data_IF_909776687880
#
_entry.id   IF_909776687880
#
_cell.length_a   1.000
_cell.length_b   1.000
_cell.length_c   1.000
_cell.angle_alpha   90.00
_cell.angle_beta   90.00
_cell.angle_gamma   90.00
#
_symmetry.space_group_name_H-M   'P 1'
#
loop_
_entity.id
_entity.type
_entity.pdbx_description
1 polymer ?
#
# COMPACT_ATOMS: atom_id res chain seq x y z
N UNK A 1 11.89 -5.32 -19.02
CA UNK A 1 10.53 -5.08 -18.45
C UNK A 1 9.20 -5.37 -18.81
N UNK A 2 8.33 -6.37 -18.46
CA UNK A 2 7.04 -5.93 -19.17
C UNK A 2 6.17 -5.04 -18.86
N UNK A 3 5.13 -4.53 -19.83
CA UNK A 3 4.12 -3.67 -19.49
C UNK A 3 3.00 -4.19 -18.09
N UNK A 4 3.02 -5.49 -17.58
CA UNK A 4 2.36 -5.54 -16.15
C UNK A 4 3.25 -4.85 -15.40
N UNK A 5 4.28 -5.34 -15.71
CA UNK A 5 5.11 -5.13 -14.30
C UNK A 5 5.71 -3.61 -13.97
N UNK A 6 5.81 -3.02 -15.55
CA UNK A 6 5.80 -1.65 -15.27
C UNK A 6 4.37 -0.67 -14.97
N UNK A 7 3.37 -1.45 -15.52
CA UNK A 7 2.00 -0.53 -15.31
C UNK A 7 2.08 -0.87 -13.20
N UNK A 8 2.29 -2.00 -12.71
CA UNK A 8 2.40 -2.22 -11.16
C UNK A 8 3.37 -1.45 -10.38
N UNK A 9 4.12 -0.99 -11.46
CA UNK A 9 5.59 0.04 -10.51
C UNK A 9 4.85 1.22 -10.26
N UNK A 10 4.31 1.86 -11.42
CA UNK A 10 3.58 2.64 -11.63
C UNK A 10 2.19 3.16 -10.58
N UNK A 11 1.63 2.22 -10.40
CA UNK A 11 0.37 1.96 -9.11
C UNK A 11 0.59 2.28 -8.12
N UNK A 12 1.73 1.42 -7.80
CA UNK A 12 2.43 1.43 -6.21
C UNK A 12 3.40 3.04 -6.36
N UNK A 13 3.95 3.51 -6.91
CA UNK A 13 4.39 4.58 -6.93
C UNK A 13 2.97 6.02 -6.68
N UNK A 14 2.04 5.60 -6.66
CA UNK A 14 0.50 6.60 -6.55
C UNK A 14 -0.10 6.16 -5.61
N UNK A 15 0.63 4.94 -4.74
CA UNK A 15 0.18 4.64 -3.17
C UNK A 15 0.61 5.94 -2.52
N UNK A 16 -0.89 6.16 -1.47
CA UNK A 16 -0.25 7.21 -0.89
C UNK A 16 -0.06 6.83 0.85
N UNK A 17 0.60 7.39 1.94
CA UNK A 17 0.94 7.47 2.75
C UNK A 17 -1.09 7.63 3.32
N UNK A 18 -1.17 7.18 4.56
CA UNK A 18 -2.42 6.89 5.11
C UNK A 18 -2.27 7.02 7.05
N UNK A 19 -3.45 7.34 7.31
CA UNK A 19 -3.63 7.19 8.88
C UNK A 19 -4.95 6.72 8.98
N UNK A 20 -5.39 6.24 10.58
CA UNK A 20 -6.39 5.57 10.75
C UNK A 20 -6.98 6.81 11.54
N UNK A 21 -7.89 7.97 11.35
CA UNK A 21 -8.48 8.22 12.14
C UNK A 21 -9.70 7.86 12.99
N UNK A 22 -10.26 8.61 13.63
CA UNK A 22 -11.68 8.02 14.54
C UNK A 22 -12.19 7.26 14.14
N UNK A 23 -12.60 6.30 15.00
CA UNK A 23 -14.13 5.09 14.46
C UNK A 23 -13.21 4.22 13.04
N UNK A 24 -11.96 4.58 13.11
CA UNK A 24 -11.41 3.54 11.85
C UNK A 24 -11.40 4.00 10.32
N UNK A 25 -11.64 5.28 10.19
CA UNK A 25 -11.78 5.86 9.05
C UNK A 25 -10.58 6.00 8.31
N UNK A 26 -10.17 5.50 7.26
CA UNK A 26 -8.42 6.09 6.64
C UNK A 26 -8.68 7.61 5.98
N UNK A 27 -7.52 8.34 6.39
CA UNK A 27 -7.09 9.17 5.46
C UNK A 27 -5.76 9.64 5.16
N UNK A 28 -5.81 9.83 3.50
CA UNK A 28 -4.37 10.23 3.55
C UNK A 28 -3.53 10.94 4.16
N UNK A 29 -2.27 10.92 4.07
CA UNK A 29 -1.62 11.98 4.10
C UNK A 29 -0.11 12.25 3.41
N UNK A 30 0.12 13.55 3.36
CA UNK A 30 0.87 14.08 2.09
C UNK A 30 2.61 13.15 2.64
N UNK A 31 2.79 12.78 1.39
CA UNK A 31 4.35 12.00 1.71
C UNK A 31 5.18 12.68 2.13
N UNK A 32 5.30 13.97 1.39
CA UNK A 32 6.64 14.74 1.58
C UNK A 32 6.83 15.39 3.14
N UNK A 33 5.69 14.88 4.20
CA UNK A 33 6.02 15.27 5.67
C UNK A 33 6.23 13.85 6.51
N UNK A 34 5.80 12.69 5.79
CA UNK A 34 6.67 11.53 6.57
C UNK A 34 5.78 11.19 7.37
N UNK A 35 4.63 11.32 7.32
CA UNK A 35 3.81 11.24 8.53
C UNK A 35 2.64 10.03 8.39
N UNK A 36 2.27 9.37 9.11
CA UNK A 36 1.18 7.82 9.12
C UNK A 36 2.18 6.70 8.66
N UNK A 37 1.19 6.15 8.03
CA UNK A 37 1.67 4.87 7.27
C UNK A 37 2.16 4.73 5.97
N UNK A 38 3.48 4.11 5.43
CA UNK A 38 3.76 4.31 3.98
C UNK A 38 3.66 3.04 3.48
N UNK A 39 3.35 2.32 2.21
CA UNK A 39 2.65 1.45 1.41
C UNK A 39 4.23 0.37 1.19
N UNK A 40 4.43 -0.60 1.68
CA UNK A 40 5.34 -1.45 1.88
C UNK A 40 5.73 -2.60 1.32
N UNK A 41 5.79 -2.96 0.14
CA UNK A 41 6.10 -4.15 -0.28
C UNK A 41 7.44 -4.95 0.21
N UNK A 42 6.63 -6.55 0.94
CA UNK A 42 8.21 -7.29 1.27
C UNK A 42 7.32 -8.67 0.98
N UNK A 43 8.38 -9.77 0.93
CA UNK A 43 8.23 -11.17 1.02
C UNK A 43 8.45 -11.74 2.38
N UNK A 44 6.87 -12.62 3.20
CA UNK A 44 6.85 -13.33 4.07
C UNK A 44 5.88 -14.38 3.93
N UNK A 45 6.46 -15.64 4.71
CA UNK A 45 5.78 -16.71 4.28
C UNK A 45 5.34 -17.25 3.41
N UNK A 46 6.14 -17.02 2.74
CA UNK A 46 6.42 -17.58 0.86
C UNK A 46 5.41 -16.79 -0.09
N UNK A 47 4.84 -15.74 0.38
CA UNK A 47 4.06 -14.89 -0.43
C UNK A 47 4.40 -13.27 -0.33
N UNK A 48 4.07 -13.12 -0.83
CA UNK A 48 4.46 -11.07 -1.47
C UNK A 48 3.37 -10.54 -0.39
N UNK A 49 3.65 -9.47 -0.07
CA UNK A 49 2.53 -9.34 0.62
C UNK A 49 2.94 -7.37 1.15
N UNK A 50 2.33 -6.77 0.75
CA UNK A 50 1.47 -5.49 0.60
C UNK A 50 1.09 -4.40 1.85
N UNK A 51 1.69 -3.84 3.00
CA UNK A 51 0.97 -3.52 4.21
C UNK A 51 1.55 -2.16 4.05
N UNK A 52 0.75 -1.13 4.80
CA UNK A 52 1.21 0.02 5.53
C UNK A 52 2.01 0.37 6.48
N UNK A 53 3.25 0.54 7.00
CA UNK A 53 4.03 0.38 7.85
C UNK A 53 4.69 2.03 8.39
N UNK A 54 4.49 2.30 9.56
CA UNK A 54 5.05 3.11 9.98
C UNK A 54 6.58 3.12 11.12
N UNK A 55 6.88 3.92 11.79
CA UNK A 55 8.24 4.11 11.70
C UNK A 55 8.21 3.31 12.89
N UNK A 56 7.18 2.84 13.40
CA UNK A 56 7.09 1.43 15.00
C UNK A 56 7.50 0.30 14.67
N UNK A 57 6.97 0.01 13.36
CA UNK A 57 7.16 -1.43 12.54
C UNK A 57 5.60 -1.54 13.04
N UNK A 58 4.30 -0.76 12.91
CA UNK A 58 3.17 -1.01 12.93
C UNK A 58 2.56 -1.13 11.99
N UNK A 59 1.80 -2.08 11.62
CA UNK A 59 1.32 -2.52 10.13
C UNK A 59 0.10 -2.07 10.10
N UNK A 60 -0.56 -1.43 9.16
CA UNK A 60 -2.42 -1.77 8.57
C UNK A 60 -2.36 -1.97 7.26
N UNK A 61 -4.02 -2.36 6.78
CA UNK A 61 -4.38 -2.63 5.54
C UNK A 61 -3.43 -3.72 5.13
N UNK A 62 -3.20 -4.80 5.68
CA UNK A 62 -2.09 -6.11 5.03
C UNK A 62 -2.60 -6.64 3.51
N UNK A 63 -2.21 -6.60 2.34
CA UNK A 63 -3.01 -7.59 1.77
C UNK A 63 -1.50 -8.37 1.24
N UNK A 64 -1.82 -9.53 0.88
CA UNK A 64 -1.59 -10.68 0.40
C UNK A 64 -1.25 -11.49 -0.92
N UNK A 65 -0.33 -11.77 -1.86
CA UNK A 65 -0.59 -12.43 -3.16
C UNK A 65 0.55 -12.73 -3.17
N UNK A 66 0.35 -13.68 -4.73
CA UNK A 66 1.32 -14.80 -5.11
C UNK A 66 2.58 -13.95 -5.81
N UNK A 67 2.53 -13.24 -6.06
CA UNK A 67 3.44 -11.54 -7.07
C UNK A 67 3.18 -10.48 -6.48
N UNK A 68 4.23 -9.96 -7.08
CA UNK A 68 4.41 -8.59 -6.64
C UNK A 68 3.46 -7.81 -7.42
N UNK A 69 3.20 -7.87 -8.69
CA UNK A 69 2.45 -7.21 -9.50
C UNK A 69 0.69 -7.41 -8.89
N UNK A 70 0.26 -8.75 -8.28
CA UNK A 70 -0.68 -9.16 -7.60
C UNK A 70 -1.06 -8.37 -6.83
N UNK A 71 -0.53 -8.29 -5.77
CA UNK A 71 -0.39 -7.33 -4.07
C UNK A 71 -0.30 -5.80 -4.90
N UNK A 72 -0.13 -5.46 -5.58
CA UNK A 72 0.24 -3.68 -5.95
C UNK A 72 -1.10 -3.46 -6.27
N UNK A 73 -1.94 -4.56 -7.83
CA UNK A 73 -3.18 -4.02 -8.27
C UNK A 73 -4.11 -4.32 -7.06
N UNK A 74 -4.21 -5.10 -5.97
CA UNK A 74 -4.85 -5.32 -5.13
C UNK A 74 -5.04 -3.80 -4.20
N UNK A 75 -3.88 -3.27 -3.79
CA UNK A 75 -3.38 -2.31 -3.21
C UNK A 75 -4.10 -1.37 -3.72
N UNK A 76 -3.78 -0.96 -5.05
CA UNK A 76 -4.19 0.22 -5.81
C UNK A 76 -5.73 -0.05 -5.79
N UNK A 77 -6.25 -0.67 -5.88
CA UNK A 77 -7.97 -0.96 -6.26
C UNK A 77 -8.79 -0.80 -4.35
N UNK A 78 -7.84 -0.95 -3.66
CA UNK A 78 -8.05 -0.78 -2.31
C UNK A 78 -8.08 0.55 -1.95
N UNK A 79 -6.83 1.55 -2.08
CA UNK A 79 -6.95 2.68 -2.19
C UNK A 79 -7.94 3.35 -2.94
N UNK A 80 -8.18 3.00 -4.32
CA UNK A 80 -9.42 3.40 -5.11
C UNK A 80 -11.01 3.65 -4.27
N UNK A 81 -11.22 2.47 -3.79
CA UNK A 81 -12.07 1.72 -3.15
C UNK A 81 -12.99 2.89 -2.04
N UNK A 82 -11.73 3.10 -1.18
CA UNK A 82 -11.31 3.92 -0.16
C UNK A 82 -11.36 5.49 -0.48
N UNK A 83 -11.60 5.59 -1.56
CA UNK A 83 -11.41 7.12 -1.76
C UNK A 83 -10.07 7.82 -1.21
N UNK A 84 -8.60 7.09 -1.10
CA UNK A 84 -7.22 7.80 -1.04
C UNK A 84 -6.79 8.28 -2.49
N UNK A 85 -7.15 7.58 -3.51
CA UNK A 85 -6.55 8.11 -5.08
C UNK A 85 -7.36 8.44 -5.30
#
# INVERSE_FOLDING_TARGET
MNEDELSALKKFALLPNITIFKEGELIKVDKERDEGYAPTLYYYSKSYQLAWINDENNSICNISGDTPEEVINKAFNFCINENLI
#
